data_IF_572268749412
#
_entry.id   IF_572268749412
#
_cell.length_a   1.000
_cell.length_b   1.000
_cell.length_c   1.000
_cell.angle_alpha   90.00
_cell.angle_beta   90.00
_cell.angle_gamma   90.00
#
_symmetry.space_group_name_H-M   'P 1'
#
loop_
_entity.id
_entity.type
_entity.pdbx_description
1 polymer ?
#
# COMPACT_ATOMS: atom_id res chain seq x y z
N UNK A 1 -36.91 24.65 8.94
CA UNK A 1 -36.13 23.47 9.22
C UNK A 1 -36.25 22.48 8.36
N UNK A 2 -37.34 22.28 7.59
CA UNK A 2 -37.04 21.05 6.27
C UNK A 2 -35.64 21.55 5.64
N UNK A 3 -35.28 22.48 5.08
CA UNK A 3 -34.23 23.01 4.54
C UNK A 3 -33.12 23.02 5.33
N UNK A 4 -33.00 22.89 6.30
CA UNK A 4 -31.80 22.81 6.99
C UNK A 4 -31.35 21.57 7.20
N UNK A 5 -32.44 20.28 7.85
CA UNK A 5 -32.18 18.87 7.65
C UNK A 5 -31.99 18.53 6.51
N UNK A 6 -32.51 18.79 5.07
CA UNK A 6 -31.73 18.56 4.02
C UNK A 6 -30.03 18.53 3.87
N UNK A 7 -29.95 19.66 4.24
CA UNK A 7 -28.34 20.23 3.90
C UNK A 7 -27.48 19.57 5.15
N UNK A 8 -27.78 18.90 6.16
CA UNK A 8 -27.39 18.02 7.66
C UNK A 8 -27.14 17.19 6.96
N UNK A 9 -28.20 16.69 6.08
CA UNK A 9 -27.93 15.16 5.71
C UNK A 9 -27.57 14.56 4.34
N UNK A 10 -27.12 15.53 3.42
CA UNK A 10 -25.99 15.44 2.84
C UNK A 10 -24.90 15.65 2.79
N UNK A 11 -24.28 16.49 3.86
CA UNK A 11 -22.96 16.84 4.54
C UNK A 11 -22.68 15.54 5.18
N UNK A 12 -23.40 14.99 5.80
CA UNK A 12 -23.28 13.30 6.70
C UNK A 12 -23.00 12.34 5.60
N UNK A 13 -23.73 12.77 4.64
CA UNK A 13 -23.32 11.46 3.47
C UNK A 13 -22.56 11.55 2.73
N UNK A 14 -21.75 12.82 2.64
CA UNK A 14 -20.91 13.13 2.08
C UNK A 14 -19.43 12.74 2.92
N UNK A 15 -19.52 12.68 4.09
CA UNK A 15 -18.24 12.16 5.15
C UNK A 15 -18.31 10.69 5.06
N UNK A 16 -19.54 9.95 5.00
CA UNK A 16 -19.97 8.27 5.26
C UNK A 16 -19.49 8.09 3.90
N UNK A 17 -19.22 8.43 2.63
CA UNK A 17 -18.73 8.08 1.41
C UNK A 17 -17.30 7.99 1.41
N UNK A 18 -16.25 8.05 2.28
CA UNK A 18 -15.06 7.73 2.40
C UNK A 18 -14.97 6.72 3.07
N UNK A 19 -15.06 5.92 2.28
CA UNK A 19 -15.12 4.04 1.96
C UNK A 19 -13.64 3.81 3.10
N UNK A 20 -14.00 3.00 3.96
CA UNK A 20 -12.50 2.90 4.87
C UNK A 20 -11.32 1.57 3.72
N UNK A 21 -10.46 2.14 3.85
CA UNK A 21 -9.37 1.89 2.55
C UNK A 21 -9.01 0.39 3.39
N UNK A 22 -9.39 -0.47 2.38
CA UNK A 22 -8.46 -1.80 3.01
C UNK A 22 -7.03 -1.53 3.16
N UNK A 23 -6.94 -1.45 4.51
CA UNK A 23 -4.92 -1.94 4.46
C UNK A 23 -4.36 -3.45 4.07
N UNK A 24 -3.51 -3.46 3.87
CA UNK A 24 -2.53 -4.02 3.43
C UNK A 24 -1.28 -4.33 4.33
N UNK A 25 -0.67 -5.35 4.34
CA UNK A 25 0.96 -5.63 4.58
C UNK A 25 1.67 -6.60 3.58
N UNK A 26 2.54 -6.10 2.43
CA UNK A 26 3.01 -6.64 1.83
C UNK A 26 4.55 -6.40 1.37
N UNK A 27 5.27 -7.66 0.50
CA UNK A 27 6.85 -7.42 0.46
C UNK A 27 6.62 -7.01 -0.94
N UNK A 28 7.76 -6.02 -0.81
CA UNK A 28 7.88 -5.34 -2.65
C UNK A 28 9.27 -5.85 -2.76
N UNK A 29 9.43 -6.19 -4.01
CA UNK A 29 11.03 -6.38 -4.05
C UNK A 29 11.25 -6.39 -5.55
N UNK A 30 12.31 -6.57 -5.92
CA UNK A 30 13.04 -5.83 -7.66
C UNK A 30 14.04 -6.89 -7.61
N UNK A 31 14.32 -6.83 -8.76
CA UNK A 31 15.76 -7.96 -9.42
C UNK A 31 17.17 -7.25 -9.47
N UNK A 32 17.89 -7.88 -8.85
CA UNK A 32 19.45 -7.31 -8.61
C UNK A 32 19.63 -6.78 -9.52
N UNK A 33 20.28 -5.43 -9.26
CA UNK A 33 20.81 -4.90 -10.23
C UNK A 33 20.05 -3.32 -10.42
N UNK A 34 18.59 -3.69 -10.19
CA UNK A 34 17.68 -1.90 -10.28
C UNK A 34 18.29 -1.11 -9.46
N UNK A 35 18.02 0.08 -9.86
CA UNK A 35 18.80 1.15 -9.86
C UNK A 35 18.07 1.37 -8.09
N UNK A 36 18.69 2.18 -7.44
CA UNK A 36 18.18 2.46 -5.69
C UNK A 36 16.98 3.00 -5.47
N UNK A 37 17.03 3.98 -6.50
CA UNK A 37 16.24 5.51 -6.66
C UNK A 37 14.69 4.85 -7.16
N UNK A 38 14.87 3.59 -7.89
CA UNK A 38 13.42 3.42 -7.99
C UNK A 38 12.71 2.60 -6.59
N UNK A 39 13.23 1.63 -5.96
CA UNK A 39 12.76 1.13 -4.83
C UNK A 39 12.61 2.50 -3.34
N UNK A 40 13.36 3.65 -3.67
CA UNK A 40 13.57 4.98 -2.84
C UNK A 40 12.08 5.79 -3.31
N UNK A 41 11.82 5.73 -4.70
CA UNK A 41 10.78 6.39 -4.99
C UNK A 41 9.62 5.70 -4.88
N UNK A 42 9.78 4.36 -4.93
CA UNK A 42 8.13 3.45 -4.52
C UNK A 42 8.13 3.62 -2.74
N UNK A 43 9.35 3.59 -2.10
CA UNK A 43 8.94 4.01 -0.22
C UNK A 43 8.80 5.04 -0.39
N UNK A 44 8.51 6.52 -0.96
CA UNK A 44 8.18 8.06 -0.89
C UNK A 44 6.90 7.66 -1.09
N UNK A 45 6.21 7.23 -2.29
CA UNK A 45 4.82 7.15 -2.27
C UNK A 45 4.07 6.31 -1.69
N UNK A 46 4.54 5.34 -1.12
CA UNK A 46 4.07 4.58 -0.11
C UNK A 46 3.74 5.31 1.56
N UNK A 47 4.56 6.09 1.76
CA UNK A 47 4.87 7.28 2.81
C UNK A 47 3.63 8.13 2.26
N UNK A 48 3.96 8.71 1.59
CA UNK A 48 2.92 9.92 1.18
C UNK A 48 1.61 9.52 1.35
N UNK A 49 0.91 8.47 0.48
CA UNK A 49 0.17 7.31 0.59
C UNK A 49 -0.64 7.48 2.21
N UNK A 50 0.19 7.61 2.75
CA UNK A 50 -0.18 7.18 4.50
C UNK A 50 0.35 5.92 4.92
N UNK A 51 0.89 5.16 4.18
CA UNK A 51 1.63 4.09 4.40
C UNK A 51 2.65 4.03 5.45
N UNK A 52 3.29 3.23 6.00
CA UNK A 52 4.42 2.86 6.90
C UNK A 52 5.31 1.83 6.18
N UNK A 53 6.75 1.79 6.50
CA UNK A 53 7.94 0.88 5.83
C UNK A 53 8.20 0.52 7.14
N UNK A 54 8.01 -0.91 7.16
CA UNK A 54 8.25 -1.97 8.61
C UNK A 54 9.29 -1.93 8.44
N UNK A 55 9.53 -2.54 7.57
CA UNK A 55 11.21 -3.06 7.21
C UNK A 55 12.20 -3.13 5.66
N UNK A 56 13.30 -2.74 5.89
CA UNK A 56 14.40 -2.91 4.59
C UNK A 56 15.42 -4.22 4.85
N UNK A 57 15.22 -4.72 3.75
CA UNK A 57 15.77 -6.44 3.19
C UNK A 57 17.59 -6.05 3.03
N UNK A 58 18.34 -6.18 3.55
CA UNK A 58 19.93 -6.42 3.21
C UNK A 58 19.86 -7.70 2.27
N UNK A 59 18.94 -8.51 2.66
CA UNK A 59 19.83 -9.83 1.43
C UNK A 59 19.27 -9.68 0.03
N UNK A 60 17.79 -9.40 -0.09
CA UNK A 60 16.83 -9.08 -1.33
C UNK A 60 16.95 -7.24 -1.10
N UNK A 61 16.80 -6.42 -2.60
CA UNK A 61 16.42 -5.37 -2.83
C UNK A 61 14.93 -5.34 -2.39
N UNK A 62 14.59 -5.07 -2.04
CA UNK A 62 13.15 -4.88 -1.45
C UNK A 62 12.68 -4.58 0.22
N UNK A 63 11.58 -4.31 0.70
CA UNK A 63 11.27 -3.88 1.42
C UNK A 63 9.42 -4.36 2.22
N UNK A 64 9.53 -4.47 2.99
CA UNK A 64 7.69 -4.66 3.49
C UNK A 64 6.85 -3.16 3.72
N UNK A 65 6.21 -3.01 3.82
CA UNK A 65 5.50 -1.79 4.40
C UNK A 65 3.64 -2.41 4.19
N UNK A 66 3.16 -1.79 5.40
CA UNK A 66 1.52 -1.55 5.39
C UNK A 66 0.64 -0.11 5.16
N UNK A 67 -0.26 -0.48 4.22
CA UNK A 67 -0.88 0.87 4.15
C UNK A 67 -2.21 0.60 3.30
N UNK A 68 -2.76 1.55 2.53
CA UNK A 68 -4.01 1.52 1.87
C UNK A 68 -3.58 0.44 0.33
N UNK A 69 -4.23 -0.71 0.40
CA UNK A 69 -4.50 -1.35 -1.31
C UNK A 69 -4.41 -0.58 -2.29
N UNK A 70 -4.65 0.35 -2.62
CA UNK A 70 -4.90 0.82 -4.09
C UNK A 70 -3.16 1.30 -4.13
N UNK A 71 -2.76 1.31 -2.90
CA UNK A 71 -1.04 2.31 -3.45
C UNK A 71 -0.20 1.38 -3.64
N UNK A 72 -0.26 -0.46 -3.78
CA UNK A 72 0.33 -1.28 -3.82
C UNK A 72 0.06 -1.26 -5.49
N UNK A 73 -1.14 -1.24 -5.71
CA UNK A 73 -1.13 -1.63 -7.26
C UNK A 73 -0.86 -0.33 -8.23
N UNK A 74 -0.29 0.69 -7.65
CA UNK A 74 0.24 2.16 -8.00
C UNK A 74 1.68 1.75 -8.18
N UNK A 75 2.18 1.34 -6.84
CA UNK A 75 3.69 0.78 -7.50
C UNK A 75 4.09 -0.51 -8.46
N UNK A 76 3.03 -1.60 -7.99
CA UNK A 76 2.94 -2.51 -9.30
C UNK A 76 3.76 -1.82 -10.73
N UNK A 77 2.34 -0.96 -10.71
CA UNK A 77 2.24 0.06 -12.09
C UNK A 77 3.93 0.82 -12.21
N UNK A 78 4.18 1.22 -11.21
CA UNK A 78 5.45 2.25 -11.18
C UNK A 78 7.00 1.16 -11.67
N UNK A 79 6.76 0.46 -11.03
CA UNK A 79 8.09 -0.65 -11.10
C UNK A 79 8.00 -1.49 -12.38
N UNK A 80 6.73 -1.50 -13.05
CA UNK A 80 6.25 -2.53 -14.19
C UNK A 80 7.73 -2.53 -15.09
N UNK A 81 8.67 -1.44 -15.57
CA UNK A 81 9.70 -1.24 -16.36
C UNK A 81 11.08 -2.08 -15.49
N UNK A 82 10.77 -2.01 -14.44
CA UNK A 82 12.02 -2.78 -13.15
C UNK A 82 11.28 -3.96 -12.74
N UNK A 83 10.77 -4.80 -13.17
CA UNK A 83 10.15 -6.16 -12.83
C UNK A 83 10.21 -6.58 -11.71
N UNK A 84 9.14 -5.65 -10.83
CA UNK A 84 8.50 -5.49 -9.62
C UNK A 84 7.51 -6.38 -9.36
N UNK A 85 7.83 -7.20 -8.16
CA UNK A 85 7.56 -8.03 -7.63
C UNK A 85 6.07 -7.89 -5.85
N UNK A 86 5.02 -7.52 -6.17
CA UNK A 86 4.50 -6.72 -4.78
C UNK A 86 3.77 -7.75 -4.54
N UNK A 87 3.86 -8.75 -3.36
CA UNK A 87 3.30 -9.80 -2.76
C UNK A 87 2.78 -9.65 -1.10
N UNK A 88 1.28 -9.92 -1.09
CA UNK A 88 0.45 -9.77 0.10
C UNK A 88 1.42 -11.22 1.06
N UNK A 89 1.40 -10.59 2.29
CA UNK A 89 2.32 -11.13 3.47
C UNK A 89 1.46 -11.97 3.86
N UNK A 90 1.88 -13.18 4.07
CA UNK A 90 0.69 -14.39 4.64
C UNK A 90 1.68 -15.63 5.94
N UNK A 91 1.01 -15.78 6.63
CA UNK A 91 1.61 -16.78 7.51
C UNK A 91 1.72 -18.48 6.81
N UNK A 92 2.88 -18.62 7.57
CA UNK A 92 3.38 -20.09 7.57
C UNK A 92 3.02 -20.62 9.02
N UNK A 93 2.44 -22.10 8.34
CA UNK A 93 2.19 -22.98 9.38
C UNK A 93 3.29 -24.17 9.43
N UNK A 94 3.64 -24.88 10.37
CA UNK A 94 4.45 -25.51 11.18
C UNK A 94 3.72 -27.05 10.56
N UNK A 95 3.53 -28.14 9.77
CA UNK A 95 3.23 -29.23 9.51
C UNK A 95 3.63 -30.24 10.95
N UNK A 96 2.77 -29.97 11.67
CA UNK A 96 3.03 -31.88 12.50
C UNK A 96 2.75 -32.98 12.01
N UNK A 97 3.85 -34.03 11.92
CA UNK A 97 4.09 -35.19 11.07
C UNK A 97 3.79 -36.15 11.80
#
# INVERSE_FOLDING_TARGET
>A
MKLSITVLLVALFAVLGMAASSEKQVIISYPKGTPTSVMEEAMAEVRKAGGVIEHEYSLIMGFVAKGPAAIFDTVQTMGASNDVLVEEDSEVHAIDS
#
